data_IF_344632130244
#
_entry.id   IF_344632130244
#
_cell.length_a   1.000
_cell.length_b   1.000
_cell.length_c   1.000
_cell.angle_alpha   90.00
_cell.angle_beta   90.00
_cell.angle_gamma   90.00
#
_symmetry.space_group_name_H-M   'P 1'
#
loop_
_entity.id
_entity.type
_entity.pdbx_description
1 polymer ?
#
# COMPACT_ATOMS: atom_id res chain seq x y z
N UNK A 1 -8.98 -8.06 -4.99
CA UNK A 1 -9.16 -7.14 -3.60
C UNK A 1 -9.94 -8.79 -3.05
N UNK A 2 -9.38 -8.39 -1.67
CA UNK A 2 -9.71 -9.21 -0.39
C UNK A 2 -10.77 -8.10 0.50
N UNK A 3 -11.39 -8.45 0.79
CA UNK A 3 -12.17 -7.89 2.00
C UNK A 3 -11.49 -6.81 3.41
N UNK A 4 -10.42 -7.79 3.25
CA UNK A 4 -9.59 -7.39 4.65
C UNK A 4 -8.78 -6.04 4.10
N UNK A 5 -7.99 -6.25 2.50
CA UNK A 5 -7.21 -5.20 2.19
C UNK A 5 -8.26 -4.25 2.30
N UNK A 6 -9.66 -4.12 1.55
CA UNK A 6 -10.46 -2.89 1.91
C UNK A 6 -10.56 -2.35 3.12
N UNK A 7 -11.07 -3.27 3.93
CA UNK A 7 -10.81 -2.89 5.72
C UNK A 7 -9.48 -1.83 6.24
N UNK A 8 -8.52 -2.43 5.94
CA UNK A 8 -7.08 -1.80 6.00
C UNK A 8 -7.10 -0.63 5.17
N UNK A 9 -7.54 -0.23 3.95
CA UNK A 9 -7.34 1.20 3.50
C UNK A 9 -8.67 1.87 3.72
N UNK A 10 -9.76 1.58 4.43
CA UNK A 10 -10.65 2.40 5.51
C UNK A 10 -9.57 2.91 6.42
N UNK A 11 -9.24 1.33 7.08
CA UNK A 11 -8.08 2.07 8.40
C UNK A 11 -6.84 3.04 7.83
N UNK A 12 -6.53 2.70 7.12
CA UNK A 12 -5.16 4.06 6.77
C UNK A 12 -5.93 5.40 6.33
N UNK A 13 -7.44 5.45 5.28
CA UNK A 13 -8.00 6.82 5.17
C UNK A 13 -8.40 7.66 6.50
N UNK A 14 -8.57 6.82 7.68
CA UNK A 14 -9.48 7.18 8.58
C UNK A 14 -8.12 7.89 10.27
N UNK A 15 -7.30 6.93 10.17
CA UNK A 15 -5.87 7.28 10.46
C UNK A 15 -4.88 8.08 10.16
N UNK A 16 -4.85 8.47 8.67
CA UNK A 16 -4.36 9.32 8.23
C UNK A 16 -5.03 10.94 7.80
N UNK A 17 -6.58 10.93 7.48
CA UNK A 17 -7.50 11.48 7.76
C UNK A 17 -7.41 12.15 6.32
N UNK A 18 -6.31 11.69 5.54
CA UNK A 18 -5.56 11.88 3.91
C UNK A 18 -7.00 11.29 3.11
N UNK A 19 -7.50 12.56 1.80
CA UNK A 19 -7.47 11.46 0.44
C UNK A 19 -7.02 10.11 -0.02
N UNK A 20 -8.25 9.58 -0.46
CA UNK A 20 -7.23 8.47 -0.65
C UNK A 20 -7.57 8.26 -2.09
N UNK A 21 -7.13 7.87 -2.93
CA UNK A 21 -7.61 7.80 -4.42
C UNK A 21 -6.87 6.27 -4.83
N UNK A 22 -7.97 5.33 -4.99
CA UNK A 22 -7.43 4.07 -5.74
C UNK A 22 -7.59 3.69 -6.84
N UNK A 23 -6.52 3.54 -7.41
CA UNK A 23 -5.83 3.59 -8.72
C UNK A 23 -5.85 1.50 -8.98
N UNK A 24 -5.79 1.00 -8.10
CA UNK A 24 -5.86 -0.42 -8.50
C UNK A 24 -5.70 -0.92 -7.61
N UNK A 25 -6.02 -2.64 -7.49
CA UNK A 25 -6.08 -3.48 -6.37
C UNK A 25 -7.10 -4.50 -7.32
N UNK A 26 -7.84 -4.64 -8.51
CA UNK A 26 -8.86 -5.82 -9.50
C UNK A 26 -7.23 -6.51 -10.50
N UNK A 27 -6.14 -5.80 -10.86
CA UNK A 27 -5.57 -6.56 -11.74
C UNK A 27 -4.92 -7.76 -11.91
N UNK A 28 -5.77 -8.18 -13.07
CA UNK A 28 -5.59 -9.82 -13.37
C UNK A 28 -4.60 -10.31 -13.98
N UNK A 29 -3.83 -10.26 -13.39
CA UNK A 29 -1.70 -10.71 -14.39
C UNK A 29 -1.05 -10.21 -14.00
N UNK A 30 -0.80 -9.32 -13.22
CA UNK A 30 0.20 -8.14 -13.33
C UNK A 30 1.73 -8.92 -12.25
N UNK A 31 1.55 -9.94 -11.46
CA UNK A 31 2.19 -10.28 -10.60
C UNK A 31 2.21 -11.92 -10.06
N UNK A 32 2.78 -13.07 -10.59
CA UNK A 32 2.33 -14.34 -10.08
C UNK A 32 3.18 -14.31 -8.88
N UNK A 33 2.57 -14.20 -7.48
CA UNK A 33 2.97 -14.84 -6.23
C UNK A 33 1.90 -14.90 -5.52
N UNK A 34 2.29 -15.39 -4.20
CA UNK A 34 1.02 -15.50 -2.86
C UNK A 34 0.79 -14.14 -2.40
N UNK A 35 1.30 -12.75 -1.99
CA UNK A 35 1.26 -11.47 -2.17
C UNK A 35 0.98 -10.84 -3.31
N UNK A 36 0.13 -11.22 -3.95
CA UNK A 36 -0.30 -10.08 -5.16
C UNK A 36 -0.97 -9.57 -5.24
N UNK A 37 -1.44 -8.67 -6.27
CA UNK A 37 -3.02 -8.13 -7.29
C UNK A 37 -3.79 -9.25 -7.58
N UNK A 38 -3.48 -9.85 -7.62
CA UNK A 38 -4.27 -11.39 -8.22
C UNK A 38 -4.98 -11.87 -7.39
N UNK A 39 -3.96 -12.20 -5.85
CA UNK A 39 -4.50 -12.51 -4.52
C UNK A 39 -5.10 -12.22 -3.87
N UNK A 40 -5.81 -10.82 -4.03
CA UNK A 40 -6.33 -9.82 -3.44
C UNK A 40 -5.41 -8.88 -2.44
N UNK A 41 -4.25 -9.29 -2.45
CA UNK A 41 -3.64 -8.25 -0.92
C UNK A 41 -2.60 -7.52 -1.29
N UNK A 42 -2.43 -6.78 -2.80
CA UNK A 42 -2.12 -5.82 -3.24
C UNK A 42 -3.14 -4.49 -3.32
N UNK A 43 -2.93 -2.92 -3.27
CA UNK A 43 -3.91 -2.12 -3.55
C UNK A 43 -2.92 -0.95 -4.26
N UNK A 44 -3.36 -0.46 -5.27
CA UNK A 44 -2.37 0.32 -5.40
C UNK A 44 -3.23 2.11 -5.07
N UNK A 45 -2.73 3.47 -4.45
CA UNK A 45 -3.17 4.20 -4.34
C UNK A 45 -2.08 5.61 -5.30
N UNK A 46 -3.09 6.65 -5.48
CA UNK A 46 -2.15 7.79 -6.15
C UNK A 46 -1.53 8.55 -5.28
N UNK A 47 -0.14 9.54 -5.31
CA UNK A 47 0.60 10.08 -4.51
C UNK A 47 -0.47 11.01 -4.31
N UNK A 48 -0.30 11.53 -3.15
CA UNK A 48 -0.72 13.21 -2.83
C UNK A 48 -0.03 13.42 -1.58
N UNK A 49 0.21 14.57 -1.58
CA UNK A 49 1.21 15.41 -0.49
C UNK A 49 0.71 15.31 0.94
N UNK A 50 -0.31 14.55 1.16
CA UNK A 50 -0.89 14.37 2.26
C UNK A 50 -0.38 12.68 2.90
N UNK A 51 -1.20 11.61 2.31
CA UNK A 51 -0.71 10.44 2.34
C UNK A 51 0.73 9.92 2.19
N UNK A 52 2.05 11.04 0.82
CA UNK A 52 3.03 10.72 1.10
C UNK A 52 3.53 10.93 2.74
N UNK A 53 3.38 12.39 2.97
CA UNK A 53 3.53 13.08 4.29
C UNK A 53 3.28 11.88 5.69
N UNK A 54 2.35 11.67 5.48
CA UNK A 54 1.73 10.49 6.62
C UNK A 54 2.45 9.25 6.56
N UNK A 55 3.20 8.33 5.26
CA UNK A 55 3.81 7.78 5.01
C UNK A 55 4.99 7.70 6.12
N UNK A 56 5.58 8.38 5.48
CA UNK A 56 7.21 8.66 5.56
C UNK A 56 7.42 8.99 6.19
N UNK A 57 6.57 9.65 7.04
CA UNK A 57 7.04 10.18 8.85
C UNK A 57 6.18 9.28 9.99
N UNK A 58 5.52 8.41 9.88
CA UNK A 58 5.11 7.41 10.70
C UNK A 58 5.22 6.05 10.53
N UNK A 59 5.63 5.63 9.20
CA UNK A 59 5.89 4.51 9.01
C UNK A 59 7.84 4.11 9.05
N UNK A 60 7.97 2.86 9.12
CA UNK A 60 9.15 2.84 9.63
C UNK A 60 10.23 2.46 7.81
N UNK A 61 10.91 2.89 7.70
CA UNK A 61 11.40 2.68 6.09
C UNK A 61 12.61 1.92 6.16
N UNK A 62 12.42 0.93 5.37
CA UNK A 62 13.22 -0.40 5.29
C UNK A 62 13.82 -1.21 4.25
N UNK A 63 14.16 0.50 3.44
CA UNK A 63 14.99 -0.01 2.12
C UNK A 63 14.26 0.53 1.11
N UNK A 64 15.10 -0.37 -0.38
CA UNK A 64 14.36 -0.35 -1.58
C UNK A 64 14.25 -1.56 -1.83
N UNK A 65 12.97 -1.36 -2.64
CA UNK A 65 12.61 -2.98 -3.25
C UNK A 65 13.31 -3.41 -4.31
N UNK A 66 13.99 -4.43 -4.87
CA UNK A 66 14.61 -5.05 -6.07
C UNK A 66 14.29 -3.96 -7.57
N UNK A 67 13.41 -3.55 -7.91
CA UNK A 67 12.95 -2.27 -8.88
C UNK A 67 13.30 -0.49 -8.29
N UNK A 68 13.99 -0.62 -6.93
CA UNK A 68 14.29 0.65 -6.66
C UNK A 68 13.26 1.54 -5.82
N UNK A 69 12.20 0.72 -6.18
CA UNK A 69 11.09 1.59 -5.09
C UNK A 69 11.55 1.71 -3.37
N UNK A 70 11.02 2.75 -3.26
CA UNK A 70 11.36 2.92 -1.48
C UNK A 70 10.17 2.20 -0.64
N UNK A 71 10.61 1.53 0.34
CA UNK A 71 9.65 0.65 1.06
C UNK A 71 9.82 1.63 2.30
N UNK A 72 8.36 1.71 3.07
CA UNK A 72 8.22 1.79 4.68
C UNK A 72 6.72 0.93 4.83
N UNK A 73 7.60 0.29 6.32
CA UNK A 73 6.21 -0.45 7.01
C UNK A 73 5.73 0.00 7.97
N UNK A 74 4.38 -0.44 8.48
CA UNK A 74 3.59 -0.16 9.79
C UNK A 74 3.80 -0.69 10.25
N UNK A 75 3.35 -0.30 11.30
CA UNK A 75 3.44 -0.86 12.94
C UNK A 75 2.30 -1.92 13.05
N UNK A 76 1.64 -2.29 12.09
CA UNK A 76 0.10 -3.21 11.28
C UNK A 76 0.88 -4.02 10.79
N UNK A 77 2.36 -4.42 10.47
CA UNK A 77 3.16 -5.23 9.59
C UNK A 77 2.83 -4.68 7.98
N UNK A 78 1.78 -3.94 7.45
CA UNK A 78 1.54 -3.68 5.90
C UNK A 78 2.77 -2.91 5.21
N UNK A 79 3.19 -3.14 4.05
CA UNK A 79 4.03 -2.52 3.70
C UNK A 79 3.74 -1.56 2.15
N UNK A 80 4.47 -0.98 2.52
CA UNK A 80 3.70 0.63 1.74
C UNK A 80 5.39 0.73 0.46
N UNK A 81 5.16 0.29 -1.10
CA UNK A 81 6.31 0.84 -1.92
C UNK A 81 5.90 1.76 -2.80
N UNK A 82 6.82 2.74 -3.05
CA UNK A 82 6.97 3.97 -3.37
C UNK A 82 7.24 4.02 -5.35
N UNK A 83 6.22 3.35 -5.97
CA UNK A 83 6.34 3.21 -6.98
C UNK A 83 6.40 4.44 -8.19
N UNK A 84 6.90 4.97 -8.51
CA UNK A 84 6.95 6.37 -9.29
C UNK A 84 6.28 7.25 -9.08
N UNK A 85 4.82 7.08 -9.89
CA UNK A 85 3.26 7.59 -9.74
C UNK A 85 1.68 7.13 -8.43
N UNK A 86 2.48 5.97 -8.06
CA UNK A 86 1.39 5.60 -7.05
C UNK A 86 2.29 4.92 -5.51
N UNK A 87 1.55 4.56 -5.12
CA UNK A 87 2.05 3.55 -4.03
C UNK A 87 1.31 2.27 -3.97
N UNK A 88 2.58 1.16 -4.05
CA UNK A 88 2.24 -0.40 -4.58
C UNK A 88 1.97 -0.66 -2.78
N UNK A 89 0.75 -1.05 -2.27
CA UNK A 89 0.38 -1.69 -0.68
C UNK A 89 0.23 -2.43 -0.77
N UNK A 90 0.95 -3.48 -0.19
CA UNK A 90 0.14 -4.94 0.52
C UNK A 90 -0.03 -5.03 1.99
N UNK A 91 -0.85 -6.07 2.07
CA UNK A 91 -1.50 -5.82 2.84
C UNK A 91 -1.98 -7.24 3.26
N UNK A 92 -0.35 -7.80 4.24
CA UNK A 92 0.02 -8.90 4.90
C UNK A 92 -0.15 -9.60 6.49
N UNK A 93 -1.16 -8.63 6.79
CA UNK A 93 -1.68 -8.65 8.67
C UNK A 93 -3.24 -7.94 8.45
N UNK A 94 -3.28 -7.54 9.89
CA UNK A 94 -4.92 -7.27 10.34
C UNK A 94 -4.93 -5.65 10.26
N UNK A 95 -5.16 -5.31 9.88
CA UNK A 95 -6.19 -3.64 10.21
C UNK A 95 -6.62 -3.98 11.66
#
# INVERSE_FOLDING_TARGET
VRCNAIRCLKTLKTSSGCGITVTGGTETGHAGGTYSHWNGYKIDISLNSCINSYITKQFAYIGKRGDGAAQYKASSGNVYAKEGNHWDITFTASC
#
